data_IF_797470664853
#
_entry.id   IF_797470664853
#
_cell.length_a   1.000
_cell.length_b   1.000
_cell.length_c   1.000
_cell.angle_alpha   90.00
_cell.angle_beta   90.00
_cell.angle_gamma   90.00
#
_symmetry.space_group_name_H-M   'P 1'
#
loop_
_entity.id
_entity.type
_entity.pdbx_description
1 polymer ?
#
# COMPACT_ATOMS: atom_id res chain seq x y z
N UNK A 1 13.99 5.61 -55.47
CA UNK A 1 13.25 4.66 -54.60
C UNK A 1 13.04 4.73 -53.36
N UNK A 2 11.82 5.27 -53.56
CA UNK A 2 10.95 5.84 -52.65
C UNK A 2 10.21 4.88 -51.69
N UNK A 3 10.47 5.24 -50.13
CA UNK A 3 9.88 4.54 -49.71
C UNK A 3 8.28 4.77 -48.81
N UNK A 4 6.93 3.79 -49.11
CA UNK A 4 5.80 4.84 -48.50
C UNK A 4 5.61 5.30 -47.53
N UNK A 5 5.60 6.87 -47.38
CA UNK A 5 5.42 7.22 -46.27
C UNK A 5 4.59 6.93 -45.00
N UNK A 6 3.88 6.59 -46.04
CA UNK A 6 2.19 6.26 -44.96
C UNK A 6 2.03 5.30 -43.79
N UNK A 7 3.22 4.16 -44.20
CA UNK A 7 3.22 2.81 -43.63
C UNK A 7 4.29 3.25 -42.15
N UNK A 8 4.99 4.37 -42.08
CA UNK A 8 5.41 5.04 -40.72
C UNK A 8 4.10 5.40 -39.68
N UNK A 9 2.98 6.48 -40.69
CA UNK A 9 2.11 6.98 -39.83
C UNK A 9 1.33 5.77 -39.44
N UNK A 10 1.02 4.46 -39.93
CA UNK A 10 0.18 3.62 -39.08
C UNK A 10 0.66 2.87 -38.23
N UNK A 11 1.94 2.92 -38.03
CA UNK A 11 2.26 2.08 -36.75
C UNK A 11 2.89 2.88 -35.48
N UNK A 12 2.71 4.30 -35.97
CA UNK A 12 2.62 4.81 -34.32
C UNK A 12 1.35 5.19 -34.08
N UNK A 13 0.08 5.08 -34.64
CA UNK A 13 -1.49 4.52 -33.88
C UNK A 13 -1.71 3.68 -33.04
N UNK A 14 -1.05 2.05 -33.12
CA UNK A 14 -1.41 1.27 -32.65
C UNK A 14 -0.61 0.88 -31.27
N UNK A 15 0.43 2.20 -30.92
CA UNK A 15 1.01 2.58 -29.14
C UNK A 15 -0.06 3.20 -28.79
N UNK A 16 -1.44 3.42 -28.89
CA UNK A 16 -2.04 4.48 -28.36
C UNK A 16 -2.93 3.55 -27.12
N UNK A 17 -2.49 2.46 -26.79
CA UNK A 17 -3.15 1.89 -25.63
C UNK A 17 -3.99 2.40 -24.76
N UNK A 18 -4.94 2.26 -23.91
CA UNK A 18 -5.72 3.04 -22.45
C UNK A 18 -4.77 3.32 -22.03
N UNK A 19 -4.15 4.50 -21.18
CA UNK A 19 -3.91 4.61 -19.84
C UNK A 19 -4.97 4.47 -18.67
N UNK A 20 -5.14 3.20 -18.56
CA UNK A 20 -5.87 2.86 -17.10
C UNK A 20 -5.19 3.90 -16.10
N UNK A 21 -6.16 5.21 -15.82
CA UNK A 21 -6.05 5.61 -14.98
C UNK A 21 -6.73 5.08 -13.22
N UNK A 22 -6.24 4.29 -12.09
CA UNK A 22 -6.28 4.34 -11.26
C UNK A 22 -6.77 5.55 -10.55
N UNK A 23 -8.06 5.91 -10.73
CA UNK A 23 -8.29 6.88 -9.32
C UNK A 23 -8.49 6.70 -7.81
N UNK A 24 -7.60 6.95 -7.21
CA UNK A 24 -7.36 7.25 -6.01
C UNK A 24 -7.31 8.68 -5.38
N UNK A 25 -8.98 9.18 -4.52
CA UNK A 25 -8.53 10.33 -4.10
C UNK A 25 -7.49 10.79 -3.43
N UNK A 26 -6.52 9.90 -2.70
CA UNK A 26 -5.63 9.91 -2.07
C UNK A 26 -3.86 9.71 -2.75
N UNK A 27 -2.96 10.28 -2.88
CA UNK A 27 -2.01 9.45 -3.20
C UNK A 27 -1.14 9.29 -2.08
N UNK A 28 -0.55 7.86 -1.77
CA UNK A 28 0.28 7.42 -0.76
C UNK A 28 1.38 7.34 -1.56
N UNK A 29 2.73 8.63 -0.82
CA UNK A 29 4.41 9.25 -1.20
C UNK A 29 5.17 8.09 0.20
N UNK A 30 5.37 7.47 -0.08
CA UNK A 30 6.43 6.78 1.36
C UNK A 30 8.27 6.90 0.45
N UNK A 31 8.91 7.90 1.38
CA UNK A 31 10.78 7.86 1.16
C UNK A 31 10.05 9.12 -0.52
N UNK A 32 9.56 9.78 -0.78
CA UNK A 32 9.62 10.10 -2.27
C UNK A 32 8.82 9.21 -3.95
N UNK A 33 8.93 8.22 -3.00
CA UNK A 33 8.42 7.00 -3.87
C UNK A 33 6.89 7.13 -3.93
N UNK A 34 5.64 7.12 -5.12
CA UNK A 34 4.64 6.44 -5.46
C UNK A 34 3.94 5.35 -5.27
N UNK A 35 3.34 5.03 -4.10
CA UNK A 35 2.93 3.73 -3.70
C UNK A 35 1.87 3.07 -4.21
N UNK A 36 1.61 2.76 -4.84
CA UNK A 36 -0.20 2.08 -5.21
C UNK A 36 -0.10 0.99 -4.89
N UNK A 37 -1.83 1.27 -4.08
CA UNK A 37 -2.89 0.35 -3.17
C UNK A 37 -4.17 0.10 -4.31
N UNK A 38 -4.67 -1.42 -3.62
CA UNK A 38 -5.54 -1.74 -3.91
C UNK A 38 -6.65 -0.99 -2.77
N UNK A 39 -6.19 -0.75 -1.56
CA UNK A 39 -7.25 -0.11 -0.37
C UNK A 39 -6.74 1.20 -0.34
N UNK A 40 -7.86 2.14 -0.48
CA UNK A 40 -7.88 3.27 -0.59
C UNK A 40 -7.53 3.70 1.33
N UNK A 41 -6.48 5.19 1.10
CA UNK A 41 -6.97 5.48 2.27
C UNK A 41 -8.22 6.53 3.20
N UNK A 42 -8.76 5.66 4.63
CA UNK A 42 -9.81 5.83 5.25
C UNK A 42 -9.43 7.04 6.29
N UNK A 43 -10.13 7.83 6.20
CA UNK A 43 -10.94 8.89 7.27
C UNK A 43 -11.61 8.41 7.95
N UNK A 44 -10.65 8.50 9.18
CA UNK A 44 -11.39 8.03 10.98
C UNK A 44 -11.12 9.22 11.18
N UNK A 45 -12.39 9.95 11.82
CA UNK A 45 -12.64 11.36 12.88
C UNK A 45 -11.54 12.16 12.18
N UNK A 46 -10.16 12.48 13.20
CA UNK A 46 -9.53 13.76 12.45
C UNK A 46 -7.80 12.88 12.18
N UNK A 47 -7.71 11.43 12.00
CA UNK A 47 -6.45 10.63 11.48
C UNK A 47 -7.05 9.68 10.31
N UNK A 48 -5.85 9.82 9.31
CA UNK A 48 -6.08 9.03 8.14
C UNK A 48 -5.28 7.88 8.34
N UNK A 49 -5.95 6.67 7.86
CA UNK A 49 -6.23 5.34 8.44
C UNK A 49 -5.47 4.64 6.77
N UNK A 50 -4.25 4.48 6.52
CA UNK A 50 -2.83 3.85 5.75
C UNK A 50 -2.91 2.61 5.67
N UNK A 51 -3.06 2.07 4.35
CA UNK A 51 -2.20 0.88 3.99
C UNK A 51 -1.28 0.24 5.05
N UNK A 52 -1.43 -0.54 6.21
CA UNK A 52 -0.30 -0.83 7.12
C UNK A 52 0.74 -2.12 6.37
N UNK A 53 0.43 -2.50 5.13
CA UNK A 53 1.24 -3.01 4.28
C UNK A 53 1.95 -2.14 3.66
N UNK A 54 1.25 -1.34 2.43
CA UNK A 54 1.89 -0.87 1.56
C UNK A 54 3.13 0.00 2.36
N UNK A 55 3.15 0.67 2.95
CA UNK A 55 3.71 1.41 3.84
C UNK A 55 4.81 0.83 4.20
N UNK A 56 4.93 -0.62 5.36
CA UNK A 56 5.95 -1.12 5.39
C UNK A 56 6.89 -1.59 4.28
N UNK A 57 5.89 -1.83 3.21
CA UNK A 57 6.73 -2.97 1.90
C UNK A 57 7.64 -1.54 1.47
N UNK A 58 6.98 -0.28 1.07
CA UNK A 58 7.65 0.22 0.28
C UNK A 58 8.72 1.00 1.11
N UNK A 59 8.88 0.85 2.53
CA UNK A 59 9.71 1.43 3.37
C UNK A 59 11.20 -0.07 3.99
N UNK A 60 10.58 -0.80 3.14
CA UNK A 60 11.85 -2.30 2.62
C UNK A 60 11.34 -2.77 3.59
N UNK A 61 10.26 -3.48 4.37
CA UNK A 61 9.85 -4.20 5.63
C UNK A 61 9.25 -5.48 4.89
N UNK A 62 8.97 -6.40 5.35
CA UNK A 62 8.21 -7.67 5.30
C UNK A 62 7.05 -7.83 6.34
N UNK A 63 5.97 -8.16 5.64
CA UNK A 63 5.13 -8.17 6.28
C UNK A 63 4.38 -9.67 6.39
N UNK A 64 4.09 -9.85 7.60
CA UNK A 64 3.26 -11.44 8.13
C UNK A 64 2.27 -11.22 8.56
N UNK A 65 1.16 -11.77 8.22
CA UNK A 65 -0.32 -11.97 9.19
C UNK A 65 -0.63 -13.71 9.36
N UNK A 66 -0.59 -13.79 11.05
CA UNK A 66 -1.12 -14.78 11.13
C UNK A 66 -2.71 -14.72 11.87
N UNK A 67 -3.27 -15.34 11.45
CA UNK A 67 -4.67 -15.52 11.17
C UNK A 67 -5.22 -15.68 12.27
N UNK A 68 -4.99 -17.15 12.97
CA UNK A 68 -5.51 -17.52 13.80
C UNK A 68 -5.04 -16.75 15.27
N UNK A 69 -3.72 -15.65 14.93
CA UNK A 69 -3.47 -14.66 16.21
C UNK A 69 -4.10 -13.94 15.79
N UNK A 70 -4.93 -13.31 15.01
CA UNK A 70 -4.56 -11.81 14.03
C UNK A 70 -3.60 -10.84 14.30
N UNK A 71 -2.13 -11.55 14.69
CA UNK A 71 -0.90 -11.03 14.62
C UNK A 71 -0.45 -10.70 13.07
N UNK A 72 -0.01 -9.02 13.43
CA UNK A 72 0.80 -8.65 12.32
C UNK A 72 1.98 -8.50 12.82
N UNK A 73 2.68 -8.92 11.84
CA UNK A 73 4.64 -8.98 12.27
C UNK A 73 5.36 -7.94 11.24
N UNK A 74 5.50 -7.29 11.52
CA UNK A 74 6.37 -6.18 10.49
C UNK A 74 8.31 -6.34 10.97
N UNK A 75 9.15 -7.34 9.71
CA UNK A 75 10.33 -7.51 10.04
C UNK A 75 11.25 -6.61 8.71
N UNK A 76 12.44 -6.09 9.55
CA UNK A 76 13.27 -5.84 8.67
C UNK A 76 14.81 -5.79 9.39
N UNK A 77 16.07 -5.56 8.79
CA UNK A 77 17.04 -5.60 9.34
C UNK A 77 17.24 -4.73 10.41
N UNK A 78 17.77 -5.39 12.12
CA UNK A 78 17.09 -4.10 12.94
C UNK A 78 15.70 -3.80 13.67
N UNK A 79 15.05 -4.32 12.92
CA UNK A 79 13.30 -4.20 13.41
C UNK A 79 12.74 -4.99 13.38
N UNK A 80 11.91 -5.20 14.17
CA UNK A 80 10.55 -6.34 14.68
C UNK A 80 9.43 -5.48 15.17
N UNK A 81 8.74 -5.58 14.51
CA UNK A 81 7.38 -4.70 15.30
C UNK A 81 6.09 -5.74 15.14
N UNK A 82 5.29 -6.24 16.02
CA UNK A 82 4.25 -6.83 16.42
C UNK A 82 2.97 -6.59 16.88
N UNK A 83 1.73 -6.34 16.28
CA UNK A 83 0.50 -5.68 16.31
C UNK A 83 -0.61 -6.88 16.53
N UNK A 84 -1.48 -6.88 16.77
CA UNK A 84 -2.81 -7.25 16.87
C UNK A 84 -3.99 -6.49 16.39
N UNK A 85 -4.45 -7.05 15.52
CA UNK A 85 -6.13 -6.30 15.13
C UNK A 85 -6.87 -6.32 16.24
N UNK A 86 -7.19 -4.83 16.38
CA UNK A 86 -8.22 -4.24 17.35
C UNK A 86 -7.79 -4.23 18.76
N UNK A 87 -6.41 -4.45 18.44
CA UNK A 87 -5.29 -4.15 19.72
C UNK A 87 -4.31 -2.84 20.01
N UNK A 88 -4.79 -2.05 21.16
CA UNK A 88 -3.90 -1.53 21.36
C UNK A 88 -2.27 -1.30 21.28
N UNK A 89 -2.22 -2.46 21.86
CA UNK A 89 -1.03 -2.62 22.58
C UNK A 89 0.01 -3.42 20.92
N UNK A 90 1.18 -3.63 21.17
CA UNK A 90 2.07 -4.13 20.54
C UNK A 90 3.60 -4.29 21.09
N UNK A 91 4.27 -4.83 19.96
CA UNK A 91 5.96 -4.85 20.78
C UNK A 91 6.58 -4.39 19.24
N UNK A 92 7.81 -3.51 19.87
CA UNK A 92 8.85 -2.83 18.76
C UNK A 92 10.17 -3.94 19.54
N UNK A 93 11.04 -4.17 18.66
CA UNK A 93 11.93 -5.31 19.26
C UNK A 93 11.90 -5.76 20.60
N UNK A 94 10.72 -6.68 20.88
CA UNK A 94 10.28 -7.04 21.97
C UNK A 94 10.06 -6.15 23.13
N UNK A 95 9.99 -4.18 23.05
CA UNK A 95 9.69 -3.54 24.27
C UNK A 95 8.23 -3.63 23.75
N UNK A 96 7.11 -3.43 25.00
CA UNK A 96 6.01 -3.17 24.46
C UNK A 96 5.50 -1.57 24.32
N UNK A 97 4.91 -0.98 23.03
CA UNK A 97 4.19 0.15 22.67
C UNK A 97 2.50 0.64 22.91
N UNK A 98 2.48 1.47 22.95
CA UNK A 98 0.68 1.55 23.13
C UNK A 98 0.85 2.39 22.10
N UNK A 99 -0.31 1.82 20.77
CA UNK A 99 -0.65 2.50 19.72
C UNK A 99 -1.76 3.33 20.35
N UNK A 100 -1.89 4.66 19.13
CA UNK A 100 -3.01 5.81 19.23
C UNK A 100 -4.20 5.37 18.60
N UNK A 101 -4.25 4.56 17.38
CA UNK A 101 -5.34 3.48 17.14
C UNK A 101 -5.02 2.36 16.40
N UNK A 102 -5.56 1.31 16.64
CA UNK A 102 -5.56 -0.10 16.85
C UNK A 102 -5.46 -0.38 15.34
N UNK A 103 -4.34 -1.13 14.72
CA UNK A 103 -4.51 -1.69 13.65
C UNK A 103 -5.64 -2.58 13.07
N UNK A 104 -6.65 -2.08 11.81
CA UNK A 104 -7.64 -2.58 11.28
C UNK A 104 -7.53 -3.28 9.99
N UNK A 105 -8.35 -4.46 10.00
CA UNK A 105 -8.56 -5.19 8.80
C UNK A 105 -9.07 -4.33 7.70
N UNK A 106 -8.52 -4.27 6.72
CA UNK A 106 -10.01 -3.90 5.62
C UNK A 106 -10.73 -4.57 5.46
N UNK A 107 -12.36 -3.92 5.69
CA UNK A 107 -13.29 -4.54 5.25
C UNK A 107 -13.31 -4.33 3.86
N UNK A 108 -13.02 -4.77 2.88
CA UNK A 108 -13.58 -4.95 1.44
C UNK A 108 -15.11 -4.84 1.02
N UNK A 109 -15.50 -4.11 1.05
CA UNK A 109 -16.96 -3.80 0.48
C UNK A 109 -18.29 -3.96 1.97
N UNK A 110 -18.19 -3.09 2.64
CA UNK A 110 -19.40 -2.35 3.33
C UNK A 110 -19.77 -0.52 2.97
N UNK A 111 -19.65 0.05 1.76
CA UNK A 111 -20.41 0.65 1.60
C UNK A 111 -21.53 0.56 1.09
#
# INVERSE_FOLDING_TARGET
MFKPLWVTAAMCLLLAGPAMAITSDYALVVNGTLVYTDVSPVVDGSKVLVPLRAVAEAAGADVRYIESEREVIISRPGLEVKLWVDNYAGYKNGTPIVLTSPPNQSTAGHL
#
